data_IF_339152743196
#
_entry.id   IF_339152743196
#
_cell.length_a   1.000
_cell.length_b   1.000
_cell.length_c   1.000
_cell.angle_alpha   90.00
_cell.angle_beta   90.00
_cell.angle_gamma   90.00
#
_symmetry.space_group_name_H-M   'P 1'
#
loop_
_entity.id
_entity.type
_entity.pdbx_description
1 polymer ?
#
# COMPACT_ATOMS: atom_id res chain seq x y z
N UNK A 1 -47.60 -6.99 -0.48
CA UNK A 1 -47.36 -7.68 -1.87
C UNK A 1 -45.78 -7.35 -0.85
N UNK A 2 -45.06 -6.16 -1.11
CA UNK A 2 -43.34 -5.73 -0.35
C UNK A 2 -42.68 -6.67 0.67
N UNK A 3 -44.03 -6.43 2.05
CA UNK A 3 -43.64 -7.20 3.15
C UNK A 3 -43.74 -8.65 3.06
N UNK A 4 -44.11 -8.92 2.09
CA UNK A 4 -44.05 -10.97 1.93
C UNK A 4 -42.84 -11.20 1.38
N UNK A 5 -42.19 -10.56 0.19
CA UNK A 5 -40.67 -10.55 -0.39
C UNK A 5 -39.78 -10.30 0.53
N UNK A 6 -40.69 -9.54 1.36
CA UNK A 6 -38.94 -9.24 2.54
C UNK A 6 -38.59 -10.27 3.07
N UNK A 7 -40.01 -10.99 3.73
CA UNK A 7 -39.59 -12.34 4.61
C UNK A 7 -39.04 -13.24 4.00
N UNK A 8 -39.97 -13.64 3.19
CA UNK A 8 -39.08 -14.30 1.89
C UNK A 8 -37.84 -14.62 1.67
N UNK A 9 -37.35 -13.52 1.99
CA UNK A 9 -35.38 -12.94 1.60
C UNK A 9 -34.89 -13.16 3.10
N UNK A 10 -35.44 -12.90 3.68
CA UNK A 10 -34.87 -13.53 5.54
C UNK A 10 -35.34 -15.07 5.75
N UNK A 11 -35.92 -15.51 4.95
CA UNK A 11 -35.75 -16.88 5.22
C UNK A 11 -34.93 -17.85 4.32
N UNK A 12 -34.99 -17.26 3.00
CA UNK A 12 -33.73 -17.41 1.79
C UNK A 12 -32.80 -17.64 3.08
N UNK A 13 -32.01 -16.40 3.65
CA UNK A 13 -31.13 -16.23 4.11
C UNK A 13 -30.63 -16.87 5.03
N UNK A 14 -31.94 -17.48 6.02
CA UNK A 14 -31.54 -18.20 7.19
C UNK A 14 -31.51 -19.50 6.65
N UNK A 15 -32.14 -19.83 5.77
CA UNK A 15 -31.87 -20.96 5.36
C UNK A 15 -30.50 -21.82 4.69
N UNK A 16 -29.69 -20.64 4.37
CA UNK A 16 -28.35 -20.51 3.51
C UNK A 16 -27.84 -20.65 4.86
N UNK A 17 -27.46 -19.67 5.88
CA UNK A 17 -26.69 -20.01 7.09
C UNK A 17 -26.76 -20.86 7.86
N UNK A 18 -28.23 -21.91 7.62
CA UNK A 18 -28.03 -22.93 8.34
C UNK A 18 -27.58 -24.29 7.51
N UNK A 19 -27.69 -24.27 6.24
CA UNK A 19 -27.25 -24.77 4.98
C UNK A 19 -25.43 -25.13 5.32
N UNK A 20 -25.28 -23.80 5.40
CA UNK A 20 -23.63 -23.13 6.13
C UNK A 20 -23.05 -23.55 7.68
N UNK A 21 -23.91 -23.56 8.40
CA UNK A 21 -23.63 -23.99 9.46
C UNK A 21 -23.71 -25.51 9.60
N UNK A 22 -24.36 -26.33 8.87
CA UNK A 22 -24.70 -28.23 8.51
C UNK A 22 -23.11 -27.87 8.05
N UNK A 23 -22.55 -27.58 7.15
CA UNK A 23 -21.12 -27.75 6.19
C UNK A 23 -20.01 -27.43 7.26
N UNK A 24 -20.05 -26.10 7.68
CA UNK A 24 -18.78 -26.26 8.84
C UNK A 24 -19.29 -27.41 9.69
N UNK A 25 -20.28 -27.65 10.19
CA UNK A 25 -19.83 -28.23 11.61
C UNK A 25 -19.72 -30.19 11.02
N UNK A 26 -20.09 -30.24 9.50
CA UNK A 26 -19.38 -31.66 9.24
C UNK A 26 -18.05 -31.60 8.71
N UNK A 27 -17.93 -30.23 8.32
CA UNK A 27 -16.19 -30.08 8.34
C UNK A 27 -15.57 -30.75 9.16
N UNK A 28 -16.12 -30.34 10.30
CA UNK A 28 -15.30 -30.00 11.59
C UNK A 28 -15.10 -31.77 12.15
N UNK A 29 -16.20 -32.70 11.91
CA UNK A 29 -15.97 -33.53 11.57
C UNK A 29 -14.94 -34.65 11.29
N UNK A 30 -15.25 -34.59 9.32
CA UNK A 30 -14.29 -35.19 9.04
C UNK A 30 -12.52 -34.85 9.10
N UNK A 31 -12.58 -33.65 9.68
CA UNK A 31 -11.16 -33.19 9.72
C UNK A 31 -10.84 -33.91 11.27
N UNK A 32 -9.72 -34.94 11.25
CA UNK A 32 -9.19 -35.62 13.17
C UNK A 32 -8.32 -34.16 13.37
N UNK A 33 -8.61 -34.26 14.93
CA UNK A 33 -7.80 -33.50 15.70
C UNK A 33 -6.32 -33.18 15.05
N UNK A 34 -5.73 -34.32 14.75
CA UNK A 34 -4.15 -34.48 14.10
C UNK A 34 -3.77 -33.75 13.23
N UNK A 35 -4.70 -33.72 12.36
CA UNK A 35 -4.18 -32.70 10.94
C UNK A 35 -5.07 -30.82 11.45
N UNK A 36 -5.72 -30.92 12.36
CA UNK A 36 -6.19 -29.35 12.70
C UNK A 36 -5.06 -28.54 13.67
N UNK A 37 -4.51 -29.30 14.70
CA UNK A 37 -3.09 -28.61 15.12
C UNK A 37 -1.80 -28.05 14.19
N UNK A 38 -1.67 -28.84 13.01
CA UNK A 38 0.00 -28.53 12.21
C UNK A 38 -0.77 -27.61 11.34
N UNK A 39 -1.73 -27.57 10.98
CA UNK A 39 -2.45 -26.27 10.11
C UNK A 39 -3.00 -25.36 10.71
N UNK A 40 -3.22 -25.05 12.04
CA UNK A 40 -2.89 -24.01 12.59
C UNK A 40 -1.91 -23.51 13.02
N UNK A 41 -0.68 -24.12 13.39
CA UNK A 41 0.65 -24.17 13.72
C UNK A 41 1.33 -23.33 12.34
N UNK A 42 0.92 -24.09 11.45
CA UNK A 42 1.34 -23.34 10.13
C UNK A 42 1.20 -22.14 9.64
N UNK A 43 0.00 -21.89 9.79
CA UNK A 43 -1.11 -20.70 10.19
C UNK A 43 -0.70 -19.46 10.88
N UNK A 44 -0.21 -19.75 12.22
CA UNK A 44 0.50 -19.11 13.17
C UNK A 44 1.84 -18.71 12.62
N UNK A 45 2.54 -19.45 12.02
CA UNK A 45 3.79 -19.51 11.80
C UNK A 45 4.04 -18.45 10.93
N UNK A 46 3.20 -18.66 9.31
CA UNK A 46 2.84 -17.85 8.27
C UNK A 46 2.21 -16.36 8.73
N UNK A 47 1.43 -16.10 9.54
CA UNK A 47 1.13 -15.08 10.03
C UNK A 47 1.93 -14.24 10.72
N UNK A 48 2.89 -15.05 11.33
CA UNK A 48 4.09 -14.36 12.05
C UNK A 48 5.23 -14.15 11.29
N UNK A 49 5.50 -15.06 10.06
CA UNK A 49 6.31 -14.50 9.46
C UNK A 49 5.83 -13.47 8.36
N UNK A 50 4.62 -13.40 8.23
CA UNK A 50 4.09 -11.98 7.64
C UNK A 50 4.39 -10.37 8.18
N UNK A 51 3.97 -11.10 9.71
CA UNK A 51 4.13 -10.21 10.81
C UNK A 51 5.87 -9.27 10.67
N UNK A 52 6.58 -9.92 10.57
CA UNK A 52 7.79 -9.70 10.55
C UNK A 52 8.26 -9.08 9.63
N UNK A 53 8.42 -9.57 8.62
CA UNK A 53 8.55 -9.05 6.67
C UNK A 53 7.80 -8.03 7.08
N UNK A 54 6.51 -7.00 7.57
CA UNK A 54 5.37 -5.64 7.54
C UNK A 54 6.81 -5.31 8.43
N UNK A 55 7.63 -5.86 10.04
CA UNK A 55 8.04 -4.70 10.55
C UNK A 55 9.58 -4.14 10.01
N UNK A 56 9.95 -5.04 8.74
CA UNK A 56 11.30 -5.38 8.42
C UNK A 56 11.15 -3.70 7.42
N UNK A 57 10.05 -3.94 6.96
CA UNK A 57 9.52 -2.62 5.93
C UNK A 57 9.08 -1.44 6.68
N UNK A 58 8.84 -1.36 8.05
CA UNK A 58 8.70 -0.39 8.89
C UNK A 58 9.49 0.88 8.24
N UNK A 59 10.63 1.03 8.91
CA UNK A 59 11.62 2.07 8.99
C UNK A 59 10.91 3.24 8.21
N UNK A 60 10.94 3.07 6.77
CA UNK A 60 10.70 3.87 5.73
C UNK A 60 9.32 4.26 5.85
N UNK A 61 7.96 3.78 5.90
CA UNK A 61 6.87 3.88 5.90
C UNK A 61 6.51 5.29 6.44
N UNK A 62 6.43 6.40 5.55
CA UNK A 62 5.80 7.37 6.17
C UNK A 62 7.05 8.88 6.37
N UNK A 63 8.37 8.27 6.14
CA UNK A 63 9.52 9.12 6.75
C UNK A 63 9.48 9.85 5.96
N UNK A 64 8.57 10.60 4.38
CA UNK A 64 8.56 11.63 4.37
C UNK A 64 8.25 12.84 4.75
N UNK A 65 6.64 12.13 5.45
CA UNK A 65 5.67 13.39 6.63
C UNK A 65 7.16 13.23 8.28
N UNK A 66 7.97 12.94 8.46
CA UNK A 66 8.53 12.88 9.62
C UNK A 66 10.04 13.39 9.31
N UNK A 67 10.26 14.10 8.60
CA UNK A 67 11.28 15.14 8.05
C UNK A 67 12.39 14.98 9.33
N UNK A 68 13.63 14.81 9.56
CA UNK A 68 14.30 15.17 10.85
C UNK A 68 15.74 15.87 10.06
N UNK A 69 16.22 17.05 10.51
CA UNK A 69 16.77 18.16 9.28
C UNK A 69 18.41 17.58 10.46
N UNK A 70 18.23 16.63 11.35
CA UNK A 70 19.62 16.25 11.92
C UNK A 70 20.07 15.01 11.63
N UNK A 71 19.76 13.98 10.50
CA UNK A 71 19.76 13.00 9.71
C UNK A 71 20.17 13.23 8.58
N UNK A 72 21.51 12.36 8.49
CA UNK A 72 22.47 12.41 6.66
C UNK A 72 21.31 11.29 5.58
N UNK A 73 20.29 12.13 5.65
CA UNK A 73 19.88 10.79 4.30
C UNK A 73 20.44 10.56 3.09
N UNK A 74 21.14 11.67 2.96
CA UNK A 74 22.41 10.77 1.72
C UNK A 74 23.07 9.62 1.87
N UNK A 75 23.72 9.12 3.09
CA UNK A 75 23.76 7.98 3.20
C UNK A 75 23.32 6.94 3.10
N UNK A 76 21.75 6.89 3.22
CA UNK A 76 20.59 6.23 3.08
C UNK A 76 20.73 5.46 1.93
N UNK A 77 20.84 4.25 2.00
CA UNK A 77 20.90 3.42 0.85
C UNK A 77 18.67 3.65 0.25
N UNK A 78 17.86 3.63 1.38
CA UNK A 78 16.59 3.57 0.78
C UNK A 78 16.21 4.87 1.05
N UNK A 79 16.72 6.28 0.51
CA UNK A 79 16.60 7.41 0.20
C UNK A 79 17.36 7.88 -0.85
N UNK A 80 16.98 7.27 -2.13
CA UNK A 80 17.94 7.39 -2.94
C UNK A 80 17.61 8.70 -4.27
N UNK A 81 18.11 10.06 -3.68
CA UNK A 81 17.47 11.19 -4.88
C UNK A 81 18.68 11.12 -5.63
N UNK A 82 17.55 10.43 -6.66
CA UNK A 82 18.64 10.49 -8.31
C UNK A 82 19.30 12.23 -8.64
N UNK A 83 20.01 12.24 -9.84
CA UNK A 83 20.44 13.30 -10.04
C UNK A 83 19.77 14.02 -11.31
N UNK A 84 19.46 15.21 -11.20
CA UNK A 84 18.29 15.91 -12.30
C UNK A 84 19.30 16.05 -13.74
N UNK A 85 19.61 15.55 -14.20
CA UNK A 85 19.85 14.89 -15.55
C UNK A 85 19.46 15.20 -16.73
N UNK A 86 17.66 15.67 -16.94
CA UNK A 86 16.91 15.41 -17.94
C UNK A 86 16.30 16.69 -18.12
N UNK A 87 16.51 17.70 -19.50
CA UNK A 87 16.33 18.87 -19.63
C UNK A 87 14.64 19.16 -19.76
N UNK A 88 13.50 19.66 -19.33
CA UNK A 88 12.98 19.77 -19.62
C UNK A 88 12.01 20.50 -20.93
N UNK A 89 11.36 19.75 -21.69
CA UNK A 89 11.26 20.54 -23.15
C UNK A 89 10.64 21.57 -23.21
N UNK A 90 9.82 21.66 -22.37
CA UNK A 90 8.75 23.35 -21.92
C UNK A 90 9.92 24.54 -21.21
N UNK A 91 9.80 23.94 -19.75
CA UNK A 91 10.32 25.07 -18.92
C UNK A 91 12.43 25.57 -18.94
N UNK A 92 12.47 24.20 -20.02
CA UNK A 92 14.35 23.83 -20.10
C UNK A 92 14.85 23.69 -18.77
N UNK A 93 13.97 23.99 -17.38
CA UNK A 93 14.62 23.17 -16.07
C UNK A 93 15.35 21.69 -16.11
N UNK A 94 16.25 21.62 -15.29
CA UNK A 94 16.32 20.38 -15.17
C UNK A 94 15.23 19.45 -14.10
N UNK A 95 15.32 18.29 -14.71
CA UNK A 95 14.10 17.53 -13.94
C UNK A 95 14.88 16.19 -13.74
N UNK A 96 14.40 15.13 -12.75
CA UNK A 96 14.77 13.83 -12.46
C UNK A 96 14.67 12.78 -13.45
N UNK A 97 15.05 11.47 -13.78
CA UNK A 97 14.78 10.17 -14.63
C UNK A 97 13.25 10.28 -14.20
N UNK A 98 12.69 9.28 -15.22
CA UNK A 98 11.29 8.95 -14.64
C UNK A 98 10.31 10.26 -13.90
N UNK A 99 10.64 11.79 -13.63
CA UNK A 99 9.91 12.25 -13.18
C UNK A 99 8.71 12.42 -13.88
N UNK A 100 7.00 12.36 -12.99
CA UNK A 100 5.82 12.33 -13.90
C UNK A 100 6.14 13.85 -14.92
N UNK A 101 5.42 13.63 -16.12
CA UNK A 101 4.89 14.38 -17.00
C UNK A 101 4.28 15.61 -16.17
N UNK A 102 4.60 16.75 -16.33
CA UNK A 102 4.35 18.01 -15.76
C UNK A 102 4.60 18.50 -14.08
N UNK A 103 5.15 17.87 -13.44
CA UNK A 103 5.67 17.94 -11.99
C UNK A 103 6.95 19.03 -12.09
N UNK A 104 7.65 19.50 -13.37
CA UNK A 104 8.14 20.70 -13.35
C UNK A 104 7.78 22.07 -13.55
N UNK A 105 6.27 21.98 -14.40
CA UNK A 105 6.08 23.08 -14.97
C UNK A 105 4.58 22.59 -15.51
N UNK A 106 3.64 22.14 -14.94
CA UNK A 106 2.37 21.69 -15.44
C UNK A 106 2.32 21.50 -16.90
N UNK A 107 3.08 20.64 -17.49
CA UNK A 107 3.58 20.45 -19.03
C UNK A 107 3.42 21.79 -19.99
N UNK A 108 4.46 22.60 -19.04
CA UNK A 108 4.34 23.85 -20.32
C UNK A 108 3.53 25.15 -19.75
N UNK A 109 2.86 24.78 -18.54
CA UNK A 109 1.58 25.75 -18.47
C UNK A 109 2.11 26.82 -17.86
N UNK A 110 3.24 26.58 -16.56
CA UNK A 110 3.99 27.36 -16.16
C UNK A 110 5.06 27.92 -16.72
N UNK A 111 5.42 29.38 -16.76
CA UNK A 111 6.42 29.90 -17.06
C UNK A 111 7.31 30.24 -16.14
N UNK A 112 8.66 29.35 -15.99
CA UNK A 112 9.53 29.51 -14.68
C UNK A 112 10.11 31.00 -15.10
N UNK A 113 10.26 31.99 -14.48
CA UNK A 113 11.48 32.65 -14.85
C UNK A 113 12.71 32.77 -14.64
N UNK A 114 13.61 33.14 -15.82
CA UNK A 114 15.38 32.41 -15.63
C UNK A 114 15.74 33.44 -14.10
N UNK A 115 16.19 32.80 -13.62
CA UNK A 115 16.91 33.09 -12.10
C UNK A 115 18.40 33.83 -12.32
N UNK A 116 19.15 34.04 -13.43
CA UNK A 116 19.92 34.40 -13.75
C UNK A 116 20.67 35.44 -13.07
N UNK A 117 19.75 36.19 -12.13
CA UNK A 117 20.04 37.18 -11.07
C UNK A 117 20.32 37.09 -9.95
N UNK A 118 20.22 36.15 -9.02
CA UNK A 118 20.74 36.14 -7.75
C UNK A 118 22.64 35.87 -7.88
N UNK A 119 23.14 36.78 -8.37
CA UNK A 119 24.37 36.92 -8.17
C UNK A 119 24.47 37.53 -6.35
N UNK A 120 25.33 36.51 -6.31
CA UNK A 120 25.65 36.64 -4.50
C UNK A 120 26.89 37.27 -4.77
N UNK A 121 26.34 38.75 -4.07
CA UNK A 121 27.55 39.49 -3.13
C UNK A 121 28.17 38.77 -2.15
#
# INVERSE_FOLDING_TARGET
MAQISAEEAAEQHAARLEVARLRVRQSHSSTSNVLRSPQREHNRIQMAERRQQRKAYQPFNRLAFRYNPGEDYSLSWHVLIGTMTVVCPYCKALKFCGETKGMCCAAGKIKLLNLENHQSH
#
